data_IF_875843423424
#
_entry.id   IF_875843423424
#
_cell.length_a   1.000
_cell.length_b   1.000
_cell.length_c   1.000
_cell.angle_alpha   90.00
_cell.angle_beta   90.00
_cell.angle_gamma   90.00
#
_symmetry.space_group_name_H-M   'P 1'
#
loop_
_entity.id
_entity.type
_entity.pdbx_description
1 polymer ?
#
# COMPACT_ATOMS: atom_id res chain seq x y z
N UNK A 1 -87.86 38.35 -3.34
CA UNK A 1 -86.45 37.41 -3.65
C UNK A 1 -86.66 36.17 -3.97
N UNK A 2 -86.35 35.29 -4.77
CA UNK A 2 -86.48 34.58 -4.56
C UNK A 2 -85.58 33.43 -4.36
N UNK A 3 -86.36 32.42 -3.09
CA UNK A 3 -85.29 31.58 -2.33
C UNK A 3 -84.74 30.50 -3.56
N UNK A 4 -83.51 30.28 -3.21
CA UNK A 4 -83.20 28.97 -3.65
C UNK A 4 -83.40 28.27 -2.91
N UNK A 5 -83.35 26.16 -3.22
CA UNK A 5 -83.08 25.35 -2.77
C UNK A 5 -82.24 24.97 -2.34
N UNK A 6 -82.30 24.54 -0.88
CA UNK A 6 -81.06 24.17 -0.68
C UNK A 6 -80.65 22.77 -0.73
N UNK A 7 -79.41 22.64 -1.62
CA UNK A 7 -78.43 21.76 -2.42
C UNK A 7 -78.10 20.89 -1.15
N UNK A 8 -77.51 20.08 -1.50
CA UNK A 8 -76.95 18.90 -0.60
C UNK A 8 -75.56 19.65 -0.18
N UNK A 9 -75.08 20.67 -0.54
CA UNK A 9 -73.94 21.32 -0.31
C UNK A 9 -73.43 21.77 0.67
N UNK A 10 -74.73 22.37 1.04
CA UNK A 10 -75.12 23.61 2.16
C UNK A 10 -74.87 22.83 3.25
N UNK A 11 -74.75 21.54 3.80
CA UNK A 11 -74.80 20.66 5.13
C UNK A 11 -73.35 20.65 5.21
N UNK A 12 -72.63 20.93 5.90
CA UNK A 12 -71.52 20.80 6.09
C UNK A 12 -71.63 19.51 6.90
N UNK A 13 -70.71 18.40 6.89
CA UNK A 13 -70.77 17.41 7.11
C UNK A 13 -70.00 17.75 8.84
N UNK A 14 -70.86 17.53 9.76
CA UNK A 14 -70.64 17.70 10.99
C UNK A 14 -69.34 16.83 11.75
N UNK A 15 -68.98 15.70 11.49
CA UNK A 15 -67.42 15.25 11.43
C UNK A 15 -66.82 15.31 10.23
N UNK A 16 -65.79 16.12 9.92
CA UNK A 16 -64.49 16.04 9.57
C UNK A 16 -63.85 15.35 10.41
N UNK A 17 -64.15 13.70 10.08
CA UNK A 17 -63.54 12.89 10.63
C UNK A 17 -61.63 12.51 10.21
N UNK A 18 -61.23 13.35 8.76
CA UNK A 18 -60.13 13.58 8.33
C UNK A 18 -60.09 14.81 8.33
N UNK A 19 -58.69 14.52 8.84
CA UNK A 19 -57.95 15.62 8.93
C UNK A 19 -56.59 15.04 8.63
N UNK A 20 -55.88 15.23 7.54
CA UNK A 20 -54.74 14.57 6.23
C UNK A 20 -53.90 13.78 7.13
N UNK A 21 -54.20 12.39 6.64
CA UNK A 21 -53.42 11.30 7.60
C UNK A 21 -51.61 11.13 6.63
N UNK A 22 -51.47 12.89 6.48
CA UNK A 22 -49.71 12.47 5.60
C UNK A 22 -48.41 12.98 6.45
N UNK A 23 -49.04 13.20 7.27
CA UNK A 23 -47.93 13.00 8.14
C UNK A 23 -47.89 11.94 9.51
N UNK A 24 -46.99 11.45 9.20
CA UNK A 24 -46.44 10.20 9.95
C UNK A 24 -45.70 10.97 11.25
N UNK A 25 -46.27 10.90 12.61
CA UNK A 25 -45.75 11.38 13.50
C UNK A 25 -44.11 11.40 13.36
N UNK A 26 -43.68 12.08 13.25
CA UNK A 26 -41.76 11.63 13.56
C UNK A 26 -41.56 11.39 15.09
N UNK A 27 -41.27 9.63 15.55
CA UNK A 27 -40.36 9.46 16.67
C UNK A 27 -39.32 10.34 17.37
N UNK A 28 -39.31 11.24 18.11
CA UNK A 28 -38.20 11.41 18.29
C UNK A 28 -37.73 10.45 18.61
N UNK A 29 -36.09 10.53 18.68
CA UNK A 29 -35.20 9.68 19.45
C UNK A 29 -34.46 8.82 18.50
N UNK A 30 -35.01 8.46 17.10
CA UNK A 30 -34.63 7.21 16.23
C UNK A 30 -33.17 7.74 15.72
N UNK A 31 -33.38 8.68 14.87
CA UNK A 31 -32.05 9.27 14.57
C UNK A 31 -30.90 9.54 15.62
N UNK A 32 -30.65 9.57 16.64
CA UNK A 32 -29.72 9.75 18.16
C UNK A 32 -29.20 7.96 17.47
N UNK A 33 -29.65 6.96 17.56
CA UNK A 33 -29.29 6.09 17.60
C UNK A 33 -28.90 4.97 16.17
N UNK A 34 -29.27 5.81 15.35
CA UNK A 34 -28.60 5.38 13.85
C UNK A 34 -27.27 6.33 13.81
N UNK A 35 -27.35 7.63 13.87
CA UNK A 35 -25.87 8.35 14.24
C UNK A 35 -25.15 7.49 15.56
N UNK A 36 -25.48 7.13 16.09
CA UNK A 36 -24.25 6.16 17.51
C UNK A 36 -23.87 5.02 16.61
N UNK A 37 -24.78 4.67 15.97
CA UNK A 37 -23.96 2.92 15.09
C UNK A 37 -23.74 3.50 13.88
N UNK A 38 -23.68 4.34 13.07
CA UNK A 38 -22.78 4.81 12.03
C UNK A 38 -21.34 5.54 12.80
N UNK A 39 -21.57 6.13 14.15
CA UNK A 39 -20.51 6.59 14.56
C UNK A 39 -19.26 5.13 15.15
N UNK A 40 -20.36 4.19 15.91
CA UNK A 40 -19.75 3.14 16.16
C UNK A 40 -19.15 2.45 14.76
N UNK A 41 -19.56 2.34 13.71
CA UNK A 41 -19.04 1.84 12.53
C UNK A 41 -17.91 2.13 12.16
N UNK A 42 -17.91 3.92 11.94
CA UNK A 42 -16.53 4.30 11.96
C UNK A 42 -15.38 3.98 12.31
N UNK A 43 -15.45 3.92 13.86
CA UNK A 43 -14.36 4.05 14.46
C UNK A 43 -13.87 2.46 14.70
N UNK A 44 -14.85 1.56 14.60
CA UNK A 44 -14.31 -0.05 13.90
C UNK A 44 -13.77 0.06 12.55
N UNK A 45 -13.74 0.78 11.55
CA UNK A 45 -13.30 0.91 10.39
C UNK A 45 -12.32 1.18 10.62
N UNK A 46 -11.64 2.12 11.33
CA UNK A 46 -11.01 3.38 11.49
C UNK A 46 -9.65 2.53 12.42
N UNK A 47 -10.21 1.46 13.57
CA UNK A 47 -9.29 0.63 14.32
C UNK A 47 -8.88 -0.39 13.44
N UNK A 48 -9.65 -1.04 12.60
CA UNK A 48 -9.58 -2.39 11.84
C UNK A 48 -8.44 -1.38 10.71
N UNK A 49 -8.20 -0.64 10.24
CA UNK A 49 -7.56 0.26 9.21
C UNK A 49 -6.03 0.89 9.69
N UNK A 50 -6.13 1.22 11.13
CA UNK A 50 -4.83 1.22 12.12
C UNK A 50 -4.11 -0.53 12.59
N UNK A 51 -4.90 -0.79 12.73
CA UNK A 51 -4.49 -2.55 13.13
C UNK A 51 -4.06 -3.13 11.67
N UNK A 52 -4.78 -3.03 10.75
CA UNK A 52 -4.35 -3.24 9.49
C UNK A 52 -2.94 -2.54 8.84
N UNK A 53 -2.31 -1.77 9.48
CA UNK A 53 -1.53 -0.62 8.58
C UNK A 53 0.13 -0.79 9.69
N UNK A 54 -0.44 -1.29 11.20
CA UNK A 54 0.47 -1.32 11.98
C UNK A 54 1.05 -3.10 11.35
N UNK A 55 0.11 -3.89 11.35
CA UNK A 55 0.10 -5.12 11.19
C UNK A 55 1.34 -5.30 9.88
N UNK A 56 0.81 -4.72 8.94
CA UNK A 56 1.97 -3.99 7.70
C UNK A 56 3.10 -4.00 7.70
N UNK A 57 3.04 -2.93 8.77
CA UNK A 57 4.57 -2.04 8.94
C UNK A 57 5.42 -3.10 10.04
N UNK A 58 4.64 -4.01 10.79
CA UNK A 58 5.31 -5.16 11.37
C UNK A 58 5.87 -6.59 10.88
N UNK A 59 5.06 -6.43 9.79
CA UNK A 59 5.46 -7.52 8.36
C UNK A 59 7.06 -7.09 7.81
N UNK A 60 6.54 -5.98 7.59
CA UNK A 60 7.86 -5.51 6.72
C UNK A 60 8.95 -4.87 7.64
N UNK A 61 9.22 -4.77 9.01
CA UNK A 61 9.96 -4.67 10.27
C UNK A 61 10.56 -5.94 10.45
N UNK A 62 9.70 -7.04 10.47
CA UNK A 62 10.23 -7.90 10.78
C UNK A 62 10.77 -8.87 9.62
N UNK A 63 10.64 -8.31 8.30
CA UNK A 63 11.28 -8.79 6.68
C UNK A 63 12.97 -8.13 7.19
N UNK A 64 13.14 -7.00 7.68
CA UNK A 64 14.11 -6.52 7.88
C UNK A 64 14.89 -6.07 8.76
N UNK A 65 15.20 -6.82 9.55
CA UNK A 65 16.06 -6.72 10.96
C UNK A 65 16.21 -8.37 11.85
N UNK A 66 16.57 -9.51 10.86
CA UNK A 66 16.92 -10.63 11.34
C UNK A 66 18.60 -10.19 10.91
N UNK A 67 19.50 -9.95 12.17
CA UNK A 67 20.90 -9.66 11.97
C UNK A 67 21.29 -10.84 10.90
N UNK A 68 21.35 -10.37 9.59
CA UNK A 68 21.65 -11.49 9.11
C UNK A 68 23.22 -12.15 9.83
N UNK A 69 23.36 -13.24 9.39
CA UNK A 69 24.48 -13.94 10.23
C UNK A 69 25.88 -14.08 9.49
N UNK A 70 26.83 -13.01 10.05
CA UNK A 70 28.38 -12.53 9.62
C UNK A 70 28.56 -13.47 8.08
N UNK A 71 28.07 -13.12 7.09
CA UNK A 71 28.10 -14.05 5.57
C UNK A 71 29.11 -13.25 4.99
N UNK A 72 29.85 -14.28 4.95
CA UNK A 72 31.19 -13.08 3.91
C UNK A 72 30.51 -12.39 2.71
N UNK A 73 31.00 -11.66 2.58
CA UNK A 73 30.36 -10.93 1.15
C UNK A 73 31.26 -11.69 0.10
N UNK A 74 30.61 -11.92 -1.00
CA UNK A 74 31.41 -12.35 -2.07
C UNK A 74 31.18 -11.71 -3.41
N UNK A 75 31.20 -11.96 -4.18
CA UNK A 75 31.47 -11.81 -6.06
C UNK A 75 31.00 -13.02 -6.28
N UNK A 76 29.63 -12.93 -7.05
CA UNK A 76 29.28 -14.40 -7.54
C UNK A 76 28.99 -13.88 -8.99
N UNK A 77 29.59 -14.18 -9.96
CA UNK A 77 29.49 -13.56 -11.38
C UNK A 77 28.30 -14.87 -12.24
N UNK A 78 27.90 -15.27 -11.30
CA UNK A 78 27.17 -16.82 -12.28
C UNK A 78 25.82 -15.96 -11.22
N UNK A 79 25.09 -15.29 -10.91
CA UNK A 79 24.31 -14.64 -10.61
C UNK A 79 23.98 -13.24 -11.21
N UNK A 80 22.83 -13.50 -11.51
CA UNK A 80 22.42 -12.26 -12.56
C UNK A 80 21.83 -11.28 -11.60
N UNK A 81 21.70 -10.27 -12.05
CA UNK A 81 21.61 -9.13 -10.80
C UNK A 81 20.38 -7.94 -12.06
N UNK A 82 19.27 -7.61 -11.17
CA UNK A 82 18.20 -6.84 -11.98
C UNK A 82 18.52 -5.60 -11.48
N UNK A 83 18.50 -4.37 -11.63
CA UNK A 83 18.17 -3.21 -11.05
C UNK A 83 16.99 -2.49 -11.51
N UNK A 84 16.62 -1.88 -10.66
CA UNK A 84 14.91 -1.57 -10.80
C UNK A 84 14.67 -0.06 -9.51
N UNK A 85 15.06 1.34 -10.63
CA UNK A 85 15.10 2.70 -10.14
C UNK A 85 13.52 2.97 -9.49
N UNK A 86 13.87 2.97 -8.50
CA UNK A 86 12.39 3.52 -7.80
C UNK A 86 12.33 4.59 -7.33
N UNK A 87 13.37 5.82 -7.86
CA UNK A 87 13.22 6.90 -8.30
C UNK A 87 12.89 8.21 -9.05
N UNK A 88 12.95 9.12 -8.62
CA UNK A 88 12.19 10.23 -10.57
C UNK A 88 13.48 10.35 -10.93
N UNK A 89 14.98 10.09 -10.99
CA UNK A 89 16.19 10.28 -11.39
C UNK A 89 16.04 9.25 -12.57
N UNK A 90 16.45 9.70 -13.30
CA UNK A 90 17.05 9.28 -14.93
C UNK A 90 18.13 8.89 -14.99
N UNK A 91 18.02 7.47 -15.74
CA UNK A 91 19.50 7.03 -15.31
C UNK A 91 20.13 6.52 -14.47
N UNK A 92 19.54 6.39 -13.38
CA UNK A 92 20.36 6.05 -12.31
C UNK A 92 20.69 4.61 -11.93
N UNK A 93 19.58 3.73 -12.61
CA UNK A 93 19.96 2.37 -12.97
C UNK A 93 20.99 1.89 -13.52
N UNK A 94 21.14 2.87 -14.60
CA UNK A 94 21.92 2.22 -15.64
C UNK A 94 23.64 2.73 -15.49
N UNK A 95 23.70 4.10 -13.96
CA UNK A 95 24.74 4.38 -14.28
C UNK A 95 25.03 2.96 -12.59
N UNK A 96 24.21 2.60 -11.86
CA UNK A 96 24.75 2.03 -10.92
C UNK A 96 24.60 0.51 -11.52
N UNK A 97 24.24 -0.11 -12.82
CA UNK A 97 24.44 -1.38 -13.39
C UNK A 97 26.14 -1.09 -13.83
N UNK A 98 26.67 -0.01 -14.30
CA UNK A 98 27.78 0.22 -15.19
C UNK A 98 29.02 -0.01 -13.77
N UNK A 99 27.99 0.43 -12.72
CA UNK A 99 29.74 0.50 -11.43
C UNK A 99 29.96 -0.47 -11.19
N UNK A 100 28.57 -2.24 -10.91
CA UNK A 100 28.44 -3.07 -10.38
C UNK A 100 29.41 -3.94 -11.67
N UNK A 101 28.92 -3.54 -12.68
CA UNK A 101 29.75 -4.51 -14.04
C UNK A 101 31.26 -4.09 -13.99
N UNK A 102 31.69 -3.22 -13.33
CA UNK A 102 32.64 -2.92 -13.45
C UNK A 102 33.71 -3.46 -12.59
N UNK A 103 32.96 -4.01 -11.24
CA UNK A 103 32.96 -5.23 -10.31
C UNK A 103 32.94 -6.30 -10.01
N UNK A 104 32.48 -6.90 -11.88
CA UNK A 104 32.61 -8.54 -11.53
C UNK A 104 31.06 -8.43 -11.83
N UNK A 105 30.09 -8.21 -11.63
CA UNK A 105 28.97 -8.56 -11.38
C UNK A 105 27.65 -8.80 -12.48
N UNK A 106 27.19 -9.44 -13.09
CA UNK A 106 26.72 -9.93 -14.33
C UNK A 106 25.53 -8.96 -14.42
N UNK A 107 24.96 -8.13 -15.08
CA UNK A 107 23.75 -7.29 -14.77
C UNK A 107 22.76 -7.60 -16.36
N UNK A 108 21.88 -8.32 -15.89
CA UNK A 108 20.68 -8.72 -16.44
C UNK A 108 20.33 -7.54 -17.46
N UNK A 109 19.65 -6.98 -16.63
CA UNK A 109 18.97 -6.06 -16.83
C UNK A 109 18.67 -4.37 -16.01
N UNK A 110 17.83 -3.44 -16.21
CA UNK A 110 17.88 -2.15 -15.73
C UNK A 110 16.31 -1.91 -15.84
N UNK A 111 15.46 -1.55 -15.62
CA UNK A 111 14.05 -0.90 -15.67
C UNK A 111 13.55 -0.39 -14.02
N UNK A 112 12.54 0.36 -14.88
CA UNK A 112 12.22 1.61 -13.82
C UNK A 112 10.63 0.30 -12.69
N UNK A 113 11.00 0.50 -11.37
CA UNK A 113 10.33 0.23 -10.17
C UNK A 113 8.89 1.35 -10.57
N UNK A 114 7.41 -0.01 -10.27
CA UNK A 114 5.91 0.66 -10.14
C UNK A 114 6.05 1.42 -9.02
N UNK A 115 6.89 1.76 -7.69
CA UNK A 115 6.84 2.96 -7.03
C UNK A 115 8.04 4.16 -7.25
N UNK A 116 7.95 5.20 -7.15
CA UNK A 116 9.05 6.07 -7.11
C UNK A 116 9.06 6.40 -6.01
N UNK A 117 8.70 6.18 -4.63
CA UNK A 117 8.75 6.80 -3.22
C UNK A 117 9.50 6.16 -2.15
N UNK A 118 10.27 4.91 -3.17
CA UNK A 118 11.65 4.35 -1.96
C UNK A 118 12.16 5.13 -1.82
N UNK A 119 12.58 5.13 -0.45
CA UNK A 119 13.67 6.01 0.19
C UNK A 119 14.91 4.96 0.31
N UNK A 120 14.69 3.91 0.75
CA UNK A 120 16.53 3.20 1.32
C UNK A 120 16.58 2.20 -0.15
N UNK A 121 17.49 2.25 -0.54
CA UNK A 121 18.18 1.08 -1.53
C UNK A 121 18.27 -0.27 -1.21
N UNK A 122 17.74 -1.04 -1.45
CA UNK A 122 17.88 -2.56 -0.66
C UNK A 122 18.16 -3.58 -2.03
N UNK A 123 19.19 -4.46 -1.54
CA UNK A 123 19.28 -5.53 -2.35
C UNK A 123 18.53 -6.96 -1.48
N UNK A 124 17.28 -7.61 -2.64
CA UNK A 124 16.80 -8.35 -2.22
C UNK A 124 17.28 -9.63 -2.99
N UNK A 125 17.53 -11.04 -2.39
CA UNK A 125 18.08 -12.13 -2.84
C UNK A 125 16.28 -13.19 -2.33
N UNK A 126 16.08 -14.80 -3.16
CA UNK A 126 15.33 -15.23 -3.08
C UNK A 126 15.54 -16.54 -1.81
N UNK A 127 16.87 -16.99 -1.92
CA UNK A 127 17.00 -18.45 -1.23
C UNK A 127 18.25 -17.92 0.22
N UNK A 128 18.52 -18.30 1.07
CA UNK A 128 19.85 -17.91 2.00
C UNK A 128 20.56 -17.93 1.75
N UNK A 129 21.51 -18.64 0.71
CA UNK A 129 22.61 -19.74 -0.19
C UNK A 129 23.21 -18.18 -0.90
N UNK A 130 22.07 -17.34 -1.32
CA UNK A 130 22.26 -16.04 -2.03
C UNK A 130 22.85 -14.56 -1.28
N UNK A 131 22.87 -14.99 0.08
CA UNK A 131 22.81 -14.25 1.52
C UNK A 131 24.68 -13.31 1.43
N UNK A 132 25.20 -13.97 0.70
CA UNK A 132 26.69 -13.59 0.56
C UNK A 132 26.94 -13.21 -0.21
N UNK A 133 26.25 -13.39 -1.51
CA UNK A 133 26.38 -12.57 -2.67
C UNK A 133 25.29 -11.32 -2.46
N UNK A 134 24.23 -11.21 -1.87
CA UNK A 134 23.75 -10.19 -1.89
C UNK A 134 24.40 -9.16 -0.81
N UNK A 135 24.98 -9.55 0.26
CA UNK A 135 25.86 -8.79 0.43
C UNK A 135 27.13 -7.86 0.06
N UNK A 136 27.88 -8.93 -1.17
CA UNK A 136 29.02 -8.18 -1.50
C UNK A 136 28.45 -7.21 -2.73
N UNK A 137 27.08 -7.90 -3.53
CA UNK A 137 26.58 -6.69 -4.42
C UNK A 137 26.67 -5.05 -3.50
N UNK A 138 26.03 -5.34 -2.43
CA UNK A 138 25.48 -3.96 -1.19
C UNK A 138 26.73 -3.89 -1.23
N UNK A 139 27.71 -4.19 -0.32
CA UNK A 139 29.14 -3.51 -0.40
C UNK A 139 29.62 -3.40 -1.82
N UNK A 140 29.40 -3.82 -2.76
CA UNK A 140 29.47 -3.00 -4.47
C UNK A 140 29.20 -1.66 -4.28
N UNK A 141 27.76 -1.43 -4.09
CA UNK A 141 27.24 -0.21 -4.30
C UNK A 141 26.76 0.30 -3.57
N UNK A 142 27.77 0.12 -2.60
CA UNK A 142 28.05 1.20 -1.16
C UNK A 142 26.70 1.25 -0.12
N UNK A 143 25.60 0.20 -0.38
CA UNK A 143 24.84 0.07 0.37
C UNK A 143 24.31 -1.04 1.13
N UNK A 144 23.97 -0.86 2.39
CA UNK A 144 23.91 -1.75 3.69
C UNK A 144 22.54 -2.64 3.53
N UNK A 145 21.59 -1.97 3.04
CA UNK A 145 20.37 -3.41 3.36
C UNK A 145 20.23 -4.25 2.50
N UNK A 146 20.22 -5.73 2.87
CA UNK A 146 19.76 -6.89 2.33
C UNK A 146 18.66 -7.64 3.29
N UNK A 147 17.54 -7.90 1.81
CA UNK A 147 16.41 -8.54 2.90
C UNK A 147 16.20 -9.34 1.54
N UNK A 148 15.92 -10.80 2.23
CA UNK A 148 15.43 -12.24 1.80
C UNK A 148 14.08 -12.12 1.61
N UNK A 149 13.73 -12.07 -0.14
CA UNK A 149 12.13 -12.26 -0.46
C UNK A 149 12.12 -12.84 -1.29
N UNK A 150 11.16 -13.63 -1.53
CA UNK A 150 10.52 -14.54 -2.52
C UNK A 150 9.68 -13.22 -3.73
N UNK A 151 9.07 -12.28 -3.33
CA UNK A 151 8.25 -11.62 -4.60
C UNK A 151 9.46 -11.12 -5.82
N UNK A 152 10.84 -10.99 -5.86
CA UNK A 152 11.16 -11.08 -6.93
C UNK A 152 12.31 -12.39 -7.53
N UNK A 153 11.28 -13.74 -7.18
CA UNK A 153 11.71 -15.09 -7.16
C UNK A 153 11.33 -15.24 -9.13
N UNK A 154 12.38 -16.14 -9.66
CA UNK A 154 11.65 -16.99 -11.04
C UNK A 154 12.67 -18.31 -10.80
N UNK A 155 11.33 -19.07 -11.77
CA UNK A 155 11.63 -20.01 -11.38
C UNK A 155 12.85 -20.82 -12.38
N UNK A 156 13.79 -21.77 -11.57
CA UNK A 156 14.87 -21.79 -12.06
C UNK A 156 16.29 -21.16 -12.42
N UNK A 157 15.95 -19.80 -11.93
CA UNK A 157 17.03 -18.68 -12.15
C UNK A 157 17.36 -18.37 -10.34
N UNK A 158 18.88 -18.39 -10.46
CA UNK A 158 19.48 -17.71 -9.05
C UNK A 158 19.56 -15.82 -9.54
N UNK A 159 18.91 -14.84 -9.38
CA UNK A 159 18.94 -13.70 -9.49
C UNK A 159 18.78 -12.99 -7.82
N UNK A 160 19.72 -11.97 -8.09
CA UNK A 160 19.46 -10.59 -7.08
C UNK A 160 18.74 -9.68 -7.79
N UNK A 161 17.81 -9.03 -6.87
CA UNK A 161 17.14 -7.80 -7.69
C UNK A 161 17.47 -6.25 -6.32
N UNK A 162 17.94 -5.34 -6.85
CA UNK A 162 18.53 -3.99 -6.07
C UNK A 162 16.97 -3.19 -6.63
N UNK A 163 16.70 -2.63 -5.56
CA UNK A 163 15.64 -1.98 -5.66
C UNK A 163 16.13 -0.13 -5.48
N UNK A 164 16.76 0.24 -6.12
CA UNK A 164 17.37 1.75 -5.86
C UNK A 164 16.52 2.86 -5.76
N UNK A 165 16.85 3.38 -4.63
CA UNK A 165 15.79 4.59 -3.45
C UNK A 165 16.31 5.57 -3.65
N UNK A 166 15.93 6.77 -2.74
CA UNK A 166 16.33 8.07 -2.69
C UNK A 166 17.24 8.28 -1.76
N UNK A 167 18.31 7.37 -1.22
CA UNK A 167 19.11 7.18 -0.65
C UNK A 167 20.25 7.29 -2.08
N UNK A 168 20.52 6.35 -2.61
CA UNK A 168 20.97 6.13 -3.71
C UNK A 168 21.48 7.65 -4.56
N UNK A 169 19.93 7.61 -5.21
CA UNK A 169 20.04 9.38 -5.81
C UNK A 169 20.40 10.16 -5.13
N UNK A 170 20.60 10.14 -4.09
CA UNK A 170 21.60 11.39 -3.46
C UNK A 170 22.55 11.14 -3.23
N UNK A 171 23.24 10.29 -3.46
CA UNK A 171 24.77 9.75 -3.10
C UNK A 171 25.74 10.00 -3.99
N UNK A 172 24.94 9.96 -5.34
CA UNK A 172 25.47 9.51 -6.99
C UNK A 172 24.79 10.35 -7.62
#
# INVERSE_FOLDING_TARGET
>A
MTEYPRDRFDRAPETLARVGAHRAPRRPGRGWFTFGWAALATLVLIGLGVLGLTQIDRQVADTGATAAPLVKPTVDPTIDVVLLNATTTSGLAAGAASAITAKGWHVESTANANSTSVKTTTVYYTTTSQAGAAAGLAKSLGVTRTALSKQFAVAGRSRLTVVLGKDYATAH
#
